data_IF_041531453777
#
_entry.id   IF_041531453777
#
_cell.length_a   1.000
_cell.length_b   1.000
_cell.length_c   1.000
_cell.angle_alpha   90.00
_cell.angle_beta   90.00
_cell.angle_gamma   90.00
#
_symmetry.space_group_name_H-M   'P 1'
#
loop_
_entity.id
_entity.type
_entity.pdbx_description
1 polymer ?
#
# COMPACT_ATOMS: atom_id res chain seq x y z
N UNK A 1 -30.30 5.93 16.42
CA UNK A 1 -28.84 4.45 15.89
C UNK A 1 -27.91 5.24 15.41
N UNK A 2 -27.52 6.01 14.85
CA UNK A 2 -26.61 6.78 14.73
C UNK A 2 -25.35 6.82 15.82
N UNK A 3 -26.04 6.94 16.93
CA UNK A 3 -25.19 7.24 18.22
C UNK A 3 -24.37 6.48 19.05
N UNK A 4 -24.57 4.79 18.60
CA UNK A 4 -24.22 4.35 19.45
C UNK A 4 -22.81 3.03 19.12
N UNK A 5 -22.70 3.45 17.71
CA UNK A 5 -21.89 2.54 16.65
C UNK A 5 -20.96 3.77 17.23
N UNK A 6 -20.99 5.16 17.73
CA UNK A 6 -19.50 6.41 17.72
C UNK A 6 -18.91 6.13 18.90
N UNK A 7 -18.96 5.23 20.03
CA UNK A 7 -18.02 5.00 21.13
C UNK A 7 -16.93 3.59 20.38
N UNK A 8 -16.17 4.02 19.64
CA UNK A 8 -14.87 3.50 19.71
C UNK A 8 -14.35 3.00 18.22
N UNK A 9 -14.76 2.98 16.80
CA UNK A 9 -14.30 2.67 15.64
C UNK A 9 -13.72 4.20 15.00
N UNK A 10 -12.63 4.14 14.80
CA UNK A 10 -11.05 4.83 14.25
C UNK A 10 -11.38 5.07 12.57
N UNK A 11 -11.52 4.15 12.21
CA UNK A 11 -12.28 4.19 10.57
C UNK A 11 -13.38 5.51 10.62
N UNK A 12 -14.31 5.42 11.12
CA UNK A 12 -15.46 6.46 10.89
C UNK A 12 -14.85 8.19 11.03
N UNK A 13 -13.82 8.35 11.64
CA UNK A 13 -12.78 9.45 11.30
C UNK A 13 -12.13 9.62 10.19
N UNK A 14 -12.20 8.55 8.99
CA UNK A 14 -11.33 8.45 8.05
C UNK A 14 -12.20 8.59 6.98
N UNK A 15 -13.75 7.84 6.80
CA UNK A 15 -14.42 7.51 5.74
C UNK A 15 -15.98 7.39 6.40
N UNK A 16 -16.92 8.05 5.13
CA UNK A 16 -18.05 7.80 5.58
C UNK A 16 -19.29 6.86 5.93
N UNK A 17 -20.00 7.22 6.95
CA UNK A 17 -20.49 5.70 7.51
C UNK A 17 -21.13 4.53 6.34
N UNK A 18 -21.73 5.45 5.00
CA UNK A 18 -21.74 4.71 4.22
C UNK A 18 -21.10 3.40 3.75
N UNK A 19 -19.84 3.47 4.11
CA UNK A 19 -18.89 2.33 3.97
C UNK A 19 -19.50 1.07 4.79
N UNK A 20 -20.09 1.43 6.15
CA UNK A 20 -20.69 -0.06 6.72
C UNK A 20 -21.66 -0.62 5.37
N UNK A 21 -22.92 -0.21 4.90
CA UNK A 21 -23.95 -0.48 4.17
C UNK A 21 -23.12 -1.17 3.16
N UNK A 22 -21.97 -0.74 2.46
CA UNK A 22 -21.16 -1.26 1.45
C UNK A 22 -20.61 -2.51 1.94
N UNK A 23 -20.10 -2.87 2.85
CA UNK A 23 -19.64 -4.27 3.59
C UNK A 23 -20.99 -5.06 3.47
N UNK A 24 -22.18 -4.39 4.15
CA UNK A 24 -23.27 -5.57 4.46
C UNK A 24 -24.01 -5.40 2.81
N UNK A 25 -23.47 -4.84 2.16
CA UNK A 25 -23.78 -5.42 0.68
C UNK A 25 -23.50 -6.42 0.37
N UNK A 26 -21.82 -6.65 0.59
CA UNK A 26 -21.01 -7.55 -0.09
C UNK A 26 -21.72 -8.88 0.53
N UNK A 27 -21.63 -8.53 2.12
CA UNK A 27 -21.75 -9.94 3.03
C UNK A 27 -22.72 -10.61 2.61
N UNK A 28 -23.90 -10.17 1.97
CA UNK A 28 -25.19 -10.66 1.35
C UNK A 28 -25.49 -10.64 0.21
N UNK A 29 -24.27 -10.56 -0.32
CA UNK A 29 -23.89 -10.72 -2.16
C UNK A 29 -24.56 -10.27 -3.47
N UNK A 30 -25.01 -9.22 -2.37
CA UNK A 30 -25.66 -7.67 -3.33
C UNK A 30 -24.41 -7.22 -4.02
N UNK A 31 -24.25 -6.17 -5.12
CA UNK A 31 -23.76 -5.48 -5.86
C UNK A 31 -23.77 -4.05 -4.79
N UNK A 32 -22.88 -2.96 -4.60
CA UNK A 32 -22.88 -1.91 -3.91
C UNK A 32 -23.04 -0.59 -4.70
N UNK A 33 -24.82 -1.06 -5.03
CA UNK A 33 -25.40 0.23 -5.86
C UNK A 33 -26.26 0.98 -4.95
N UNK A 34 -26.31 2.33 -5.04
CA UNK A 34 -27.43 3.08 -4.15
C UNK A 34 -28.68 2.11 -3.94
N UNK A 35 -29.25 1.82 -4.55
CA UNK A 35 -30.86 0.91 -4.35
C UNK A 35 -30.39 -0.22 -3.74
N UNK A 36 -29.49 -0.60 -3.69
CA UNK A 36 -29.38 -1.97 -2.98
C UNK A 36 -28.98 -1.94 -1.21
N UNK A 37 -28.46 -0.61 -1.14
CA UNK A 37 -27.88 -0.20 0.18
C UNK A 37 -29.06 0.37 0.58
N UNK A 38 -30.10 0.39 0.01
CA UNK A 38 -31.82 1.44 0.53
C UNK A 38 -32.71 0.00 1.00
N UNK A 39 -32.18 -0.87 -0.33
CA UNK A 39 -33.62 -2.29 -0.54
C UNK A 39 -33.14 -2.74 0.56
N UNK A 40 -31.93 -2.99 2.02
CA UNK A 40 -31.36 -3.94 2.33
C UNK A 40 -32.73 -4.28 3.23
N UNK A 41 -33.06 -5.94 3.78
CA UNK A 41 -33.68 -6.41 4.53
C UNK A 41 -33.34 -6.35 5.63
N UNK A 42 -34.54 -5.77 6.65
CA UNK A 42 -34.32 -5.33 7.73
C UNK A 42 -33.86 -6.91 9.03
N UNK A 43 -33.82 -8.18 7.99
CA UNK A 43 -33.79 -9.32 8.84
C UNK A 43 -31.86 -9.79 9.09
N UNK A 44 -31.89 -9.74 10.02
CA UNK A 44 -30.27 -9.77 10.74
C UNK A 44 -29.55 -8.55 10.38
N UNK A 45 -29.83 -7.31 10.34
CA UNK A 45 -29.46 -6.12 9.89
C UNK A 45 -28.50 -5.65 10.77
N UNK A 46 -28.87 -5.52 11.99
CA UNK A 46 -27.87 -4.89 13.35
C UNK A 46 -26.86 -6.19 13.79
N UNK A 47 -26.99 -7.48 13.42
CA UNK A 47 -26.00 -8.31 13.42
C UNK A 47 -24.81 -8.19 12.21
N UNK A 48 -25.27 -7.71 11.38
CA UNK A 48 -24.42 -7.85 9.40
C UNK A 48 -24.02 -6.37 10.19
N UNK A 49 -24.54 -5.16 10.84
CA UNK A 49 -23.71 -4.00 10.59
C UNK A 49 -22.68 -3.62 11.67
N UNK A 50 -23.31 -4.67 13.11
CA UNK A 50 -22.30 -4.69 14.25
C UNK A 50 -20.82 -5.23 13.59
N UNK A 51 -21.02 -6.52 12.80
CA UNK A 51 -20.01 -7.05 11.98
C UNK A 51 -19.56 -6.81 11.24
N UNK A 52 -20.07 -6.08 10.09
CA UNK A 52 -19.26 -4.93 9.63
C UNK A 52 -18.21 -3.34 10.05
N UNK A 53 -18.73 -3.03 11.39
CA UNK A 53 -18.09 -2.25 11.92
C UNK A 53 -16.86 -2.92 12.02
N UNK A 54 -16.73 -4.14 13.07
CA UNK A 54 -15.50 -4.63 13.43
C UNK A 54 -14.34 -4.71 12.33
N UNK A 55 -15.24 -5.79 11.66
CA UNK A 55 -14.61 -5.72 9.88
C UNK A 55 -13.51 -4.23 9.52
N UNK A 56 -14.01 -3.35 9.66
CA UNK A 56 -13.70 -2.12 8.74
C UNK A 56 -12.51 -1.54 9.66
N UNK A 57 -12.96 -1.79 10.92
CA UNK A 57 -11.71 -1.00 12.25
C UNK A 57 -10.76 -2.08 11.80
N UNK A 58 -10.70 -3.16 11.32
CA UNK A 58 -9.63 -4.59 11.05
C UNK A 58 -8.78 -3.89 10.23
N UNK A 59 -9.91 -3.86 9.06
CA UNK A 59 -9.16 -3.44 7.52
C UNK A 59 -8.55 -2.16 7.53
N UNK A 60 -8.98 -1.22 8.57
CA UNK A 60 -8.22 0.23 8.85
C UNK A 60 -6.91 -0.22 9.89
N UNK A 61 -6.67 -1.40 10.33
CA UNK A 61 -5.60 -1.43 11.24
C UNK A 61 -4.42 -1.70 10.30
N UNK A 62 -4.95 -2.93 9.65
CA UNK A 62 -4.28 -3.31 8.52
C UNK A 62 -3.37 -2.38 7.36
N UNK A 63 -4.70 -1.60 7.03
CA UNK A 63 -4.12 -0.42 6.08
C UNK A 63 -3.00 0.56 6.62
N UNK A 64 -3.24 0.56 8.07
CA UNK A 64 -2.03 1.66 8.98
C UNK A 64 -1.22 1.16 9.82
N UNK A 65 -1.28 -0.84 9.84
CA UNK A 65 0.13 -0.80 10.17
C UNK A 65 1.34 -1.22 9.29
N UNK A 66 2.51 -0.06 9.94
CA UNK A 66 3.65 0.28 9.04
C UNK A 66 4.44 -0.85 9.15
N UNK A 67 4.37 -2.52 9.94
CA UNK A 67 5.15 -3.36 9.96
C UNK A 67 4.86 -4.67 9.41
N UNK A 68 3.33 -4.95 9.34
CA UNK A 68 2.86 -5.98 9.53
C UNK A 68 1.58 -5.73 8.00
N UNK A 69 1.55 -4.71 8.23
CA UNK A 69 -0.03 -4.59 6.72
C UNK A 69 0.62 -3.74 5.57
N UNK A 70 -0.24 -2.52 5.41
CA UNK A 70 0.25 -1.70 3.91
C UNK A 70 1.14 -0.17 4.38
N UNK A 71 1.15 -0.08 5.60
CA UNK A 71 2.10 0.98 6.22
C UNK A 71 1.37 2.39 5.78
N UNK A 72 0.60 2.69 5.82
CA UNK A 72 -0.44 4.32 5.39
C UNK A 72 -0.45 5.07 7.09
N UNK A 73 0.43 5.93 6.61
CA UNK A 73 0.76 6.67 8.35
C UNK A 73 -0.14 7.57 8.07
N UNK A 74 -0.88 8.40 7.30
CA UNK A 74 -2.09 9.29 7.12
C UNK A 74 -3.08 8.70 6.18
N UNK A 75 -3.91 7.90 6.59
CA UNK A 75 -5.37 7.58 5.98
C UNK A 75 -5.91 8.12 4.58
N UNK A 76 -6.28 9.59 5.03
CA UNK A 76 -6.76 9.93 4.36
C UNK A 76 -5.60 10.58 3.04
N UNK A 77 -4.39 10.98 3.09
CA UNK A 77 -3.32 11.27 1.94
C UNK A 77 -2.99 10.41 1.29
N UNK A 78 -2.54 8.98 2.54
CA UNK A 78 -1.74 8.05 1.56
C UNK A 78 -2.41 6.44 1.36
N UNK A 79 -3.72 6.70 1.85
CA UNK A 79 -4.19 5.43 1.17
C UNK A 79 -4.85 5.27 -0.58
N UNK A 80 -4.38 4.61 -1.45
CA UNK A 80 -4.28 4.54 -2.83
C UNK A 80 -5.21 4.45 -3.47
N UNK A 81 -6.36 3.95 -2.73
CA UNK A 81 -7.76 3.93 -3.12
C UNK A 81 -8.80 3.81 -1.71
N UNK A 82 -8.82 4.54 -0.95
CA UNK A 82 -10.02 4.95 -0.15
C UNK A 82 -10.79 4.05 -0.13
N UNK A 83 -11.78 3.67 -1.25
CA UNK A 83 -12.72 2.60 -1.21
C UNK A 83 -12.38 1.05 -1.00
N UNK A 84 -11.34 1.04 -1.41
CA UNK A 84 -10.50 -0.62 -1.21
C UNK A 84 -10.60 -0.90 0.48
N UNK A 85 -10.86 -0.24 1.59
CA UNK A 85 -11.59 -0.76 2.84
C UNK A 85 -12.65 -1.66 2.99
N UNK A 86 -13.43 -1.20 1.79
CA UNK A 86 -14.94 -2.00 1.86
C UNK A 86 -14.51 -3.49 1.35
N UNK A 87 -13.85 -4.06 0.30
CA UNK A 87 -13.77 -5.48 -0.09
C UNK A 87 -12.97 -5.80 0.67
N UNK A 88 -11.59 -5.14 1.43
CA UNK A 88 -11.10 -5.42 2.32
C UNK A 88 -11.46 -6.27 3.94
N UNK A 89 -12.57 -5.00 4.38
CA UNK A 89 -13.20 -5.47 5.46
C UNK A 89 -14.37 -6.60 5.29
N UNK A 90 -14.49 -7.11 3.77
CA UNK A 90 -15.43 -7.84 3.71
C UNK A 90 -14.47 -9.11 3.30
N UNK A 91 -13.45 -9.32 2.87
CA UNK A 91 -12.46 -10.45 3.07
C UNK A 91 -12.43 -10.87 4.81
N UNK A 92 -12.24 -10.14 5.51
CA UNK A 92 -11.71 -10.17 7.02
C UNK A 92 -12.82 -11.09 7.38
N UNK A 93 -14.32 -10.09 7.15
CA UNK A 93 -15.29 -10.59 7.71
C UNK A 93 -15.82 -11.89 7.12
N UNK A 94 -15.62 -12.44 6.28
CA UNK A 94 -15.84 -13.72 5.79
C UNK A 94 -14.46 -14.68 6.09
N UNK A 95 -13.41 -14.48 6.12
CA UNK A 95 -12.59 -15.21 6.78
C UNK A 95 -13.04 -15.85 8.37
N UNK A 96 -13.48 -14.55 8.60
CA UNK A 96 -13.52 -14.88 10.26
C UNK A 96 -15.14 -15.98 10.92
N UNK A 97 -15.96 -15.47 10.10
CA UNK A 97 -17.33 -16.15 9.88
C UNK A 97 -17.15 -17.58 9.34
N UNK A 98 -16.23 -17.84 8.21
CA UNK A 98 -15.70 -19.20 7.82
C UNK A 98 -14.57 -19.88 8.64
N UNK A 99 -14.44 -19.34 9.64
CA UNK A 99 -12.87 -19.92 10.57
C UNK A 99 -12.07 -20.44 10.23
N UNK A 100 -11.72 -19.45 8.52
CA UNK A 100 -10.47 -19.49 7.98
C UNK A 100 -9.63 -18.72 7.73
N UNK A 101 -9.40 -17.71 9.20
CA UNK A 101 -8.38 -16.68 8.69
C UNK A 101 -7.12 -17.25 9.62
N UNK A 102 -6.64 -18.07 8.56
CA UNK A 102 -5.04 -18.17 8.75
C UNK A 102 -4.29 -17.00 7.76
N UNK A 103 -2.57 -17.58 7.95
CA UNK A 103 -1.78 -16.74 7.66
C UNK A 103 -1.86 -17.18 5.82
N UNK A 104 -1.98 -18.20 5.09
CA UNK A 104 -2.61 -17.82 3.54
C UNK A 104 -3.51 -17.67 3.06
N UNK A 105 -4.49 -17.31 3.77
CA UNK A 105 -6.10 -16.87 3.15
C UNK A 105 -5.04 -14.74 3.37
N UNK A 106 -5.05 -14.76 4.69
CA UNK A 106 -4.00 -13.39 4.51
C UNK A 106 -3.25 -12.89 3.55
N UNK A 107 -2.37 -13.45 3.27
CA UNK A 107 -1.30 -13.41 1.73
C UNK A 107 -2.37 -13.32 0.60
N UNK A 108 -3.23 -14.11 0.25
CA UNK A 108 -4.17 -13.94 -0.48
C UNK A 108 -4.62 -12.48 -0.54
N UNK A 109 -5.07 -11.73 0.45
CA UNK A 109 -5.61 -10.57 0.48
C UNK A 109 -4.63 -9.47 0.35
N UNK A 110 -3.60 -9.75 0.53
CA UNK A 110 -1.93 -9.06 0.42
C UNK A 110 -1.94 -9.34 -0.98
N UNK A 111 -2.10 -10.12 -1.65
CA UNK A 111 -1.76 -10.11 -3.07
C UNK A 111 -2.88 -9.13 -3.73
N UNK A 112 -3.88 -9.99 -3.52
CA UNK A 112 -5.01 -8.67 -3.65
C UNK A 112 -4.98 -7.52 -3.50
N UNK A 113 -4.30 -7.12 -2.70
CA UNK A 113 -4.28 -5.45 -2.23
C UNK A 113 -3.08 -4.65 -3.39
N UNK A 114 -1.70 -5.30 -3.68
CA UNK A 114 -1.04 -4.73 -4.19
C UNK A 114 -1.12 -4.98 -5.30
N UNK A 115 -1.83 -6.07 -5.96
CA UNK A 115 -2.22 -6.01 -7.63
C UNK A 115 -2.70 -4.64 -7.37
N UNK A 116 -3.97 -5.06 -7.24
CA UNK A 116 -5.24 -3.49 -7.23
C UNK A 116 -4.39 -1.93 -7.50
N UNK A 117 -3.52 -1.94 -6.17
CA UNK A 117 -2.69 -0.69 -6.45
C UNK A 117 -1.78 -0.89 -7.32
N UNK A 118 -1.09 -1.38 -7.88
CA UNK A 118 -0.01 -1.52 -8.75
C UNK A 118 -0.47 -1.85 -10.21
N UNK A 119 -1.91 -2.12 -10.81
CA UNK A 119 -2.31 -1.99 -11.57
C UNK A 119 -3.52 -0.38 -11.79
N UNK A 120 -3.45 0.08 -10.58
CA UNK A 120 -4.32 1.05 -10.54
C UNK A 120 -6.04 0.77 -11.04
N UNK A 121 -6.23 -0.55 -10.46
CA UNK A 121 -7.52 -1.11 -10.85
C UNK A 121 -8.89 -0.65 -10.41
N UNK A 122 -8.62 0.53 -9.31
CA UNK A 122 -10.26 0.98 -8.76
C UNK A 122 -10.04 2.61 -9.24
N UNK A 123 -9.29 3.07 -10.47
CA UNK A 123 -9.25 4.53 -10.79
C UNK A 123 -10.61 4.38 -11.74
N UNK A 124 -11.22 3.31 -12.56
CA UNK A 124 -12.88 3.65 -13.06
C UNK A 124 -13.43 2.37 -12.48
N UNK A 125 -15.14 2.02 -12.66
CA UNK A 125 -15.73 0.85 -12.54
C UNK A 125 -16.05 0.34 -11.20
N UNK A 126 -14.95 1.39 -9.76
CA UNK A 126 -15.14 1.05 -8.77
C UNK A 126 -16.03 0.26 -8.09
N UNK A 127 -17.34 0.38 -8.03
CA UNK A 127 -18.66 -0.79 -7.13
C UNK A 127 -17.98 -2.11 -8.02
N UNK A 128 -18.38 -2.14 -9.51
CA UNK A 128 -18.43 -3.04 -10.58
C UNK A 128 -17.06 -3.92 -9.51
N UNK A 129 -15.85 -3.46 -9.71
CA UNK A 129 -14.73 -3.99 -9.52
C UNK A 129 -14.44 -4.23 -7.94
N UNK A 130 -15.11 -3.64 -7.05
CA UNK A 130 -15.42 -3.95 -5.30
C UNK A 130 -16.09 -5.39 -5.40
N UNK A 131 -17.53 -5.37 -6.30
CA UNK A 131 -18.15 -6.74 -5.94
C UNK A 131 -17.67 -8.27 -6.90
N UNK A 132 -16.78 -7.86 -8.08
CA UNK A 132 -16.14 -8.88 -9.17
C UNK A 132 -15.06 -9.04 -8.05
N UNK A 133 -14.46 -8.55 -7.25
CA UNK A 133 -12.90 -8.77 -6.37
C UNK A 133 -13.43 -9.31 -5.60
N UNK A 134 -14.63 -9.00 -4.86
CA UNK A 134 -14.82 -9.98 -3.48
C UNK A 134 -15.82 -11.20 -3.88
N UNK A 135 -16.35 -11.43 -4.91
CA UNK A 135 -16.62 -12.90 -5.61
C UNK A 135 -15.72 -13.70 -5.83
N UNK A 136 -14.93 -13.19 -6.68
CA UNK A 136 -13.20 -13.73 -7.07
C UNK A 136 -12.11 -14.25 -6.03
N UNK A 137 -12.48 -13.31 -4.63
CA UNK A 137 -11.20 -13.81 -4.27
C UNK A 137 -12.13 -14.57 -3.07
N UNK A 138 -12.96 -14.37 -2.65
CA UNK A 138 -14.28 -15.30 -2.25
C UNK A 138 -13.95 -16.49 -2.79
N UNK A 139 -14.21 -16.74 -4.03
CA UNK A 139 -13.87 -18.19 -4.52
C UNK A 139 -12.52 -18.72 -4.79
N UNK A 140 -11.55 -17.77 -4.88
CA UNK A 140 -9.97 -18.28 -4.57
C UNK A 140 -9.61 -18.65 -3.07
N UNK A 141 -10.66 -17.95 -1.77
CA UNK A 141 -10.16 -18.82 -0.30
C UNK A 141 -10.41 -20.26 -0.74
N UNK A 142 -11.44 -19.96 -1.57
CA UNK A 142 -12.47 -22.03 -1.23
C UNK A 142 -11.52 -22.60 -2.21
N UNK A 143 -10.93 -22.28 -3.12
CA UNK A 143 -9.96 -23.40 -4.07
C UNK A 143 -8.82 -22.54 -4.70
N UNK A 144 -7.58 -22.90 -4.26
CA UNK A 144 -6.16 -21.91 -5.22
C UNK A 144 -5.97 -22.33 -5.82
N UNK A 145 -6.91 -22.90 -7.29
CA UNK A 145 -7.03 -22.73 -8.68
C UNK A 145 -7.38 -21.40 -8.85
N UNK A 146 -8.67 -21.20 -8.55
CA UNK A 146 -9.79 -19.82 -8.18
C UNK A 146 -9.02 -18.21 -8.42
N UNK A 147 -7.47 -18.29 -8.64
CA UNK A 147 -6.92 -17.17 -8.33
C UNK A 147 -7.46 -16.11 -9.52
N UNK A 148 -7.67 -14.69 -8.86
CA UNK A 148 -8.60 -13.27 -9.96
C UNK A 148 -7.31 -13.44 -11.36
N UNK A 149 -8.07 -13.47 -12.52
CA UNK A 149 -6.87 -13.13 -13.48
C UNK A 149 -6.18 -11.87 -13.38
N UNK A 150 -6.65 -10.35 -12.72
CA UNK A 150 -6.14 -9.77 -12.60
C UNK A 150 -4.87 -9.69 -11.47
N UNK A 151 -4.98 -10.69 -10.56
CA UNK A 151 -3.22 -11.55 -9.62
C UNK A 151 -2.73 -12.16 -10.76
N UNK A 152 -3.48 -13.20 -11.61
CA UNK A 152 -2.48 -14.11 -12.39
C UNK A 152 -1.83 -13.40 -13.44
N UNK A 153 -2.54 -12.05 -13.91
CA UNK A 153 -1.50 -11.34 -14.70
C UNK A 153 -0.72 -10.26 -14.70
N UNK A 154 -0.89 -9.87 -13.33
CA UNK A 154 0.33 -9.21 -12.97
C UNK A 154 1.73 -8.80 -13.65
N UNK A 155 2.41 -8.25 -13.85
CA UNK A 155 3.88 -8.00 -14.10
C UNK A 155 4.26 -6.62 -13.60
N UNK A 156 5.41 -6.99 -12.70
CA UNK A 156 6.40 -5.42 -12.52
C UNK A 156 6.85 -4.51 -13.52
N UNK A 157 7.13 -5.55 -14.81
CA UNK A 157 7.21 -4.98 -15.63
C UNK A 157 6.50 -3.63 -16.33
N UNK A 158 4.88 -3.69 -15.82
CA UNK A 158 3.87 -3.10 -16.09
C UNK A 158 4.07 -1.70 -14.90
N UNK A 159 4.07 -2.30 -14.46
CA UNK A 159 3.75 -0.73 -13.25
C UNK A 159 4.41 0.30 -14.18
N UNK A 160 3.62 1.85 -14.56
CA UNK A 160 4.06 2.98 -14.32
C UNK A 160 4.83 3.61 -13.78
N UNK A 161 6.25 3.70 -13.27
CA UNK A 161 6.61 4.38 -12.50
C UNK A 161 6.99 5.71 -12.96
N UNK A 162 6.61 6.18 -13.76
CA UNK A 162 7.01 7.94 -14.97
C UNK A 162 5.75 8.24 -13.97
N UNK A 163 5.04 7.79 -13.08
CA UNK A 163 3.87 8.73 -12.82
C UNK A 163 4.58 9.87 -11.80
N UNK A 164 4.03 11.00 -12.04
CA UNK A 164 4.46 12.09 -11.19
C UNK A 164 3.21 12.97 -10.35
N UNK A 165 1.63 12.43 -10.74
CA UNK A 165 1.01 12.83 -9.96
C UNK A 165 0.96 11.96 -8.65
N UNK A 166 1.18 12.92 -7.02
CA UNK A 166 0.73 12.24 -6.05
C UNK A 166 -0.43 11.81 -5.43
N UNK A 167 -1.42 11.98 -6.32
CA UNK A 167 -3.41 10.98 -6.33
C UNK A 167 -2.34 9.44 -6.66
N UNK A 168 -1.75 9.32 -7.91
CA UNK A 168 -1.36 8.14 -8.49
C UNK A 168 -1.74 6.98 -7.34
N UNK A 169 -2.48 5.98 -7.64
CA UNK A 169 -2.11 4.69 -6.59
C UNK A 169 -0.29 4.22 -6.53
N UNK A 170 -0.28 4.31 -7.64
CA UNK A 170 1.65 3.65 -7.75
C UNK A 170 2.03 4.37 -6.85
N UNK A 171 2.26 5.67 -7.34
CA UNK A 171 2.87 6.71 -6.24
C UNK A 171 2.89 6.62 -5.14
N UNK A 172 1.35 6.29 -4.55
CA UNK A 172 1.30 6.14 -3.50
C UNK A 172 1.48 5.12 -2.59
N UNK A 173 1.43 4.03 -3.38
CA UNK A 173 1.76 2.53 -3.33
C UNK A 173 3.51 1.97 -3.19
N UNK A 174 4.23 3.23 -4.03
CA UNK A 174 5.70 2.90 -3.73
C UNK A 174 6.31 3.32 -2.41
N UNK A 175 5.90 4.91 -2.45
CA UNK A 175 5.94 5.75 -0.97
C UNK A 175 5.60 4.46 0.31
N UNK A 176 4.70 3.76 -0.22
CA UNK A 176 4.20 2.80 1.23
C UNK A 176 5.27 1.78 1.68
N UNK A 177 5.97 1.09 0.20
CA UNK A 177 6.72 0.41 0.22
C UNK A 177 8.09 0.68 0.74
N UNK A 178 8.74 2.30 1.37
CA UNK A 178 9.29 2.78 1.53
C UNK A 178 9.25 2.77 2.62
N UNK A 179 7.74 3.11 3.42
CA UNK A 179 7.61 2.53 4.98
C UNK A 179 7.60 1.52 5.39
N UNK A 180 7.64 0.57 4.59
CA UNK A 180 7.56 -1.10 5.15
C UNK A 180 9.11 -1.02 4.84
N UNK A 181 10.23 -0.61 4.20
CA UNK A 181 11.64 -0.81 4.19
C UNK A 181 11.81 -0.06 4.92
N UNK A 182 11.39 0.75 5.77
CA UNK A 182 11.98 1.18 7.02
C UNK A 182 12.14 2.62 7.00
N UNK A 183 12.52 2.91 5.82
CA UNK A 183 12.14 4.65 5.73
C UNK A 183 13.16 5.58 6.59
N UNK A 184 14.67 4.87 6.68
CA UNK A 184 15.32 5.42 7.84
C UNK A 184 15.82 7.04 7.88
N UNK A 185 15.63 7.89 8.19
CA UNK A 185 16.10 9.56 8.01
C UNK A 185 17.51 9.44 7.59
N UNK A 186 17.79 10.45 6.40
CA UNK A 186 18.96 10.24 6.00
C UNK A 186 20.08 10.99 6.98
N UNK A 187 19.52 11.69 7.94
CA UNK A 187 20.74 12.58 8.48
C UNK A 187 21.04 11.50 9.93
N UNK A 188 20.02 11.01 10.81
CA UNK A 188 20.29 10.40 12.26
C UNK A 188 20.20 8.65 11.66
N UNK A 189 19.97 8.41 10.40
CA UNK A 189 19.53 6.91 10.32
C UNK A 189 18.84 6.21 11.50
N UNK A 190 17.57 7.06 11.96
CA UNK A 190 16.53 6.98 12.62
C UNK A 190 15.46 6.02 12.24
N UNK A 191 14.30 5.12 12.89
CA UNK A 191 12.94 5.01 12.26
C UNK A 191 12.94 6.36 12.09
N UNK A 192 12.38 6.92 11.07
CA UNK A 192 11.49 7.91 11.03
C UNK A 192 10.32 8.35 12.64
N UNK A 193 9.72 8.71 13.12
CA UNK A 193 8.87 9.38 13.76
C UNK A 193 7.58 9.60 12.93
N UNK A 194 6.78 8.58 12.31
CA UNK A 194 6.29 8.87 11.01
C UNK A 194 4.77 9.09 11.87
N UNK A 195 4.13 10.10 12.91
CA UNK A 195 3.61 10.83 13.33
C UNK A 195 3.06 11.42 11.69
N UNK A 196 1.50 11.95 12.35
CA UNK A 196 1.03 12.63 11.26
C UNK A 196 1.03 13.56 10.93
N UNK A 197 1.98 14.46 10.07
CA UNK A 197 2.14 15.59 9.80
C UNK A 197 3.89 15.53 9.62
N UNK A 198 4.28 14.41 10.18
CA UNK A 198 6.14 15.35 10.27
C UNK A 198 6.70 14.70 9.02
N UNK A 199 6.13 13.64 8.55
CA UNK A 199 6.79 12.77 6.69
C UNK A 199 6.67 14.20 5.47
N UNK A 200 7.78 14.54 5.10
CA UNK A 200 7.85 15.27 3.83
C UNK A 200 8.08 14.09 2.90
N UNK A 201 7.37 13.98 1.39
CA UNK A 201 7.50 13.90 0.46
C UNK A 201 7.99 14.78 -0.31
N UNK A 202 9.51 14.10 -0.50
CA UNK A 202 10.65 15.31 -0.95
C UNK A 202 11.35 14.88 -2.10
N UNK A 203 12.09 15.33 -3.19
CA UNK A 203 12.73 15.17 -4.25
C UNK A 203 13.96 14.56 -3.80
N UNK A 204 14.73 13.66 -4.27
CA UNK A 204 16.35 13.03 -3.93
C UNK A 204 17.32 14.13 -4.72
N UNK A 205 16.84 14.24 -6.14
CA UNK A 205 17.48 15.21 -6.81
C UNK A 205 16.39 16.45 -6.62
N UNK A 206 16.79 17.70 -6.21
CA UNK A 206 15.85 18.91 -5.88
C UNK A 206 15.46 19.28 -7.36
N UNK A 207 14.20 19.15 -7.68
CA UNK A 207 13.61 19.93 -8.63
C UNK A 207 14.07 21.21 -8.91
N UNK A 208 14.44 22.04 -8.58
CA UNK A 208 15.03 23.54 -8.73
C UNK A 208 16.34 23.02 -9.38
N UNK A 209 16.40 22.20 -9.77
CA UNK A 209 18.41 22.02 -10.23
C UNK A 209 17.96 21.10 -11.31
N UNK A 210 17.18 20.50 -11.49
CA UNK A 210 17.00 19.16 -12.34
C UNK A 210 15.71 19.14 -13.01
N UNK A 211 14.84 19.75 -12.48
CA UNK A 211 13.03 20.19 -13.47
C UNK A 211 12.51 18.37 -13.07
N UNK A 212 12.90 17.36 -12.39
CA UNK A 212 12.34 15.84 -12.54
C UNK A 212 11.01 15.65 -11.36
N UNK A 213 10.44 15.59 -11.73
CA UNK A 213 9.33 15.55 -11.22
C UNK A 213 8.49 13.57 -10.77
N UNK A 214 9.38 12.92 -11.75
CA UNK A 214 9.04 11.30 -11.19
C UNK A 214 8.92 10.40 -10.38
N UNK A 215 8.10 9.43 -9.85
CA UNK A 215 8.08 8.79 -8.97
C UNK A 215 9.74 7.83 -8.61
N UNK A 216 10.39 7.41 -9.12
CA UNK A 216 11.90 6.92 -9.18
C UNK A 216 12.78 8.64 -7.99
N UNK A 217 12.13 10.04 -8.27
CA UNK A 217 12.93 11.23 -7.73
C UNK A 217 12.57 11.48 -6.55
N UNK A 218 11.77 10.82 -6.18
CA UNK A 218 11.03 10.98 -4.76
C UNK A 218 10.76 10.26 -3.92
N UNK A 219 10.75 10.74 -2.49
CA UNK A 219 11.19 10.04 -1.26
C UNK A 219 10.56 10.69 -0.14
N UNK A 220 10.12 9.71 1.09
CA UNK A 220 9.75 10.09 1.97
C UNK A 220 10.70 10.73 2.48
N UNK A 221 10.72 11.69 3.79
CA UNK A 221 12.14 12.35 4.95
C UNK A 221 11.54 13.13 6.09
N UNK A 222 12.06 13.28 7.02
CA UNK A 222 11.57 13.88 7.98
C UNK A 222 11.87 15.23 8.12
N UNK A 223 12.89 15.39 7.31
CA UNK A 223 13.33 16.80 7.42
C UNK A 223 13.80 17.34 5.90
N UNK A 224 13.87 18.29 5.42
CA UNK A 224 14.27 18.86 3.38
C UNK A 224 15.12 19.94 4.32
N UNK A 225 15.24 20.61 5.59
CA UNK A 225 16.17 21.84 5.86
C UNK A 225 17.97 21.39 5.65
N UNK A 226 18.16 20.48 5.71
CA UNK A 226 19.89 20.38 5.55
C UNK A 226 20.02 20.01 4.23
N UNK A 227 19.01 19.55 2.97
CA UNK A 227 19.30 19.18 2.12
C UNK A 227 19.01 20.00 1.17
N UNK A 228 18.05 21.18 1.28
CA UNK A 228 17.61 22.31 0.73
C UNK A 228 17.95 21.52 -1.03
N UNK A 229 18.69 22.71 -1.41
CA UNK A 229 18.70 23.24 -3.10
C UNK A 229 20.30 22.73 -3.92
N UNK A 230 20.65 21.80 -2.53
CA UNK A 230 21.77 21.28 -3.13
C UNK A 230 22.09 20.21 -4.51
N UNK A 231 23.15 19.90 -4.63
CA UNK A 231 23.34 19.05 -5.56
C UNK A 231 23.73 17.37 -4.58
N UNK A 232 23.48 16.39 -5.06
CA UNK A 232 23.50 15.05 -4.40
C UNK A 232 24.69 15.13 -4.25
N UNK A 233 25.37 14.92 -5.13
CA UNK A 233 26.65 14.29 -4.73
C UNK A 233 27.42 15.54 -3.49
N UNK A 234 26.68 16.97 -3.62
CA UNK A 234 27.63 17.40 -1.91
C UNK A 234 26.93 17.17 -0.98
N UNK A 235 25.22 16.77 -0.78
CA UNK A 235 24.57 16.74 0.44
C UNK A 235 25.05 14.92 0.46
N UNK A 236 25.26 13.86 -0.20
CA UNK A 236 25.44 12.39 0.15
C UNK A 236 26.85 12.51 0.29
N UNK A 237 27.66 12.92 -0.40
CA UNK A 237 29.41 12.75 0.15
C UNK A 237 29.59 13.49 1.34
N UNK A 238 29.37 14.59 1.82
CA UNK A 238 29.10 15.22 3.09
C UNK A 238 28.26 14.22 4.46
N UNK A 239 27.34 13.58 3.88
CA UNK A 239 27.05 12.66 4.96
C UNK A 239 27.08 11.44 4.94
N UNK A 240 27.88 10.44 3.94
CA UNK A 240 28.79 9.78 3.43
C UNK A 240 29.92 10.20 4.51
N UNK A 241 31.08 11.05 4.92
CA UNK A 241 31.80 11.69 5.60
C UNK A 241 31.34 11.42 7.31
N UNK A 242 30.31 11.58 7.70
CA UNK A 242 29.74 11.71 8.73
C UNK A 242 29.65 10.26 9.21
N UNK A 243 28.12 9.33 8.45
CA UNK A 243 27.90 8.26 9.17
C UNK A 243 28.67 6.89 8.43
N UNK A 244 29.64 7.15 7.42
CA UNK A 244 30.37 6.04 6.90
C UNK A 244 29.85 5.37 5.53
N UNK A 245 30.44 4.65 4.47
CA UNK A 245 29.81 4.10 3.33
C UNK A 245 28.65 3.15 3.92
N UNK A 246 29.55 2.63 4.90
CA UNK A 246 27.99 1.25 5.06
C UNK A 246 26.97 1.84 5.68
N UNK A 247 26.93 2.67 6.79
CA UNK A 247 25.68 2.91 7.15
C UNK A 247 24.91 4.04 5.88
N UNK A 248 25.91 4.31 5.28
CA UNK A 248 24.35 5.37 4.41
C UNK A 248 24.24 4.62 3.45
N UNK A 249 24.50 3.14 2.85
CA UNK A 249 24.00 2.44 2.07
C UNK A 249 22.57 1.55 2.93
N UNK A 250 22.93 1.13 3.80
CA UNK A 250 22.08 0.60 5.38
C UNK A 250 20.52 1.74 4.85
N UNK A 251 20.93 2.79 5.00
CA UNK A 251 19.86 3.91 5.16
C UNK A 251 19.31 4.18 3.58
N UNK A 252 20.36 4.32 2.34
CA UNK A 252 19.57 4.36 1.26
C UNK A 252 18.71 3.16 1.10
N UNK A 253 19.24 2.17 1.41
CA UNK A 253 18.38 0.48 0.94
C UNK A 253 17.08 1.11 1.70
N UNK A 254 16.66 1.25 2.97
CA UNK A 254 15.18 1.17 3.40
C UNK A 254 14.46 2.42 2.42
N UNK A 255 15.37 3.30 1.79
CA UNK A 255 14.05 4.50 1.06
C UNK A 255 14.17 3.07 -0.61
N UNK A 256 14.75 1.90 -1.08
CA UNK A 256 15.07 1.13 -2.17
C UNK A 256 15.97 2.14 -2.97
N UNK A 257 17.14 2.65 -2.68
CA UNK A 257 17.96 2.83 -3.43
C UNK A 257 19.74 1.96 -3.28
N UNK A 258 19.54 1.16 -3.99
CA UNK A 258 21.15 0.33 -4.00
C UNK A 258 22.24 1.38 -4.33
N UNK A 259 23.42 0.14 -4.30
CA UNK A 259 24.47 0.97 -4.58
C UNK A 259 24.99 1.62 -5.69
N UNK A 260 24.34 1.29 -6.51
CA UNK A 260 24.46 1.49 -8.12
C UNK A 260 23.21 3.16 -8.10
N UNK A 261 22.43 3.01 -7.69
CA UNK A 261 21.52 4.55 -7.06
C UNK A 261 22.70 5.10 -5.88
N UNK A 262 22.96 4.77 -5.56
CA UNK A 262 23.92 5.60 -4.36
C UNK A 262 25.36 6.13 -5.12
N UNK A 263 26.05 5.30 -6.32
CA UNK A 263 26.86 5.81 -7.30
C UNK A 263 26.51 6.73 -7.98
N UNK A 264 25.29 6.30 -8.63
CA UNK A 264 24.70 7.52 -9.54
C UNK A 264 24.39 9.04 -8.61
N UNK A 265 23.96 9.29 -7.82
CA UNK A 265 23.60 10.23 -6.40
C UNK A 265 24.94 10.92 -6.06
N UNK A 266 26.22 10.13 -6.12
CA UNK A 266 27.60 10.60 -6.13
C UNK A 266 28.36 11.68 -7.03
N UNK A 267 27.75 10.96 -8.29
CA UNK A 267 28.11 11.79 -9.27
C UNK A 267 26.90 12.58 -10.01
N UNK A 268 25.97 12.87 -9.44
CA UNK A 268 25.04 13.68 -9.60
C UNK A 268 24.40 13.25 -11.12
N UNK A 269 24.02 11.82 -11.36
CA UNK A 269 23.68 11.23 -12.70
C UNK A 269 22.23 11.22 -12.53
N UNK A 270 21.24 11.80 -12.48
CA UNK A 270 19.98 11.81 -12.04
C UNK A 270 19.49 10.40 -13.77
N UNK A 271 19.89 10.31 -14.48
CA UNK A 271 19.26 9.55 -15.62
C UNK A 271 19.95 7.85 -14.99
N UNK A 272 20.98 7.79 -14.55
CA UNK A 272 21.68 6.42 -13.97
C UNK A 272 20.76 6.45 -12.44
N UNK A 273 20.50 7.16 -11.82
CA UNK A 273 19.76 7.66 -10.58
C UNK A 273 18.59 6.36 -10.98
N UNK A 274 18.20 7.40 -11.85
CA UNK A 274 16.55 6.83 -11.74
C UNK A 274 16.37 5.38 -12.95
N UNK A 275 17.10 5.22 -13.15
CA UNK A 275 17.03 3.88 -13.82
C UNK A 275 17.24 2.69 -12.71
N UNK A 276 18.39 2.76 -11.73
CA UNK A 276 18.88 1.87 -10.89
C UNK A 276 17.56 1.87 -10.04
N UNK A 277 17.55 2.91 -9.39
CA UNK A 277 16.08 3.19 -8.97
C UNK A 277 14.66 2.55 -9.18
N UNK A 278 14.11 2.77 -10.49
CA UNK A 278 13.33 1.92 -10.96
C UNK A 278 13.32 0.35 -10.93
N UNK A 279 14.10 0.28 -11.32
CA UNK A 279 15.04 -1.21 -11.13
C UNK A 279 15.13 -1.93 -9.76
N UNK A 280 15.19 -1.04 -8.75
CA UNK A 280 15.21 -1.45 -7.29
C UNK A 280 13.71 -1.67 -6.80
N UNK A 281 12.79 -0.26 -7.22
CA UNK A 281 11.30 -0.48 -6.68
C UNK A 281 10.66 -1.33 -7.71
N UNK A 282 10.90 -1.78 -9.23
CA UNK A 282 10.44 -3.28 -9.40
C UNK A 282 10.63 -4.29 -8.86
N UNK A 283 11.78 -4.83 -8.65
CA UNK A 283 12.46 -5.75 -7.19
C UNK A 283 11.40 -5.93 -5.90
N UNK A 284 11.03 -4.61 -5.40
CA UNK A 284 10.31 -4.56 -4.09
C UNK A 284 9.33 -5.07 -4.56
N UNK A 285 8.12 -4.61 -6.05
CA UNK A 285 6.98 -5.32 -5.76
C UNK A 285 7.02 -6.47 -6.13
N UNK A 286 7.70 -7.03 -7.23
CA UNK A 286 7.97 -8.29 -7.93
C UNK A 286 8.07 -8.98 -5.94
N UNK A 287 9.31 -8.45 -5.40
CA UNK A 287 9.68 -9.53 -4.12
C UNK A 287 8.07 -9.04 -3.40
N UNK A 288 7.78 -8.25 -3.09
CA UNK A 288 5.99 -8.54 -2.48
C UNK A 288 4.95 -9.13 -3.43
N UNK A 289 4.93 -9.27 -4.37
CA UNK A 289 3.57 -9.88 -5.20
C UNK A 289 4.12 -11.90 -5.10
N UNK A 290 5.46 -11.91 -5.46
CA UNK A 290 6.08 -13.57 -5.49
C UNK A 290 6.47 -13.64 -4.31
N UNK A 291 6.98 -13.22 -2.99
CA UNK A 291 7.31 -13.75 -1.70
C UNK A 291 6.04 -14.53 -1.15
N UNK A 292 4.53 -14.04 -1.64
CA UNK A 292 3.52 -14.38 -1.53
C UNK A 292 2.95 -15.53 -2.22
N UNK A 293 3.46 -15.54 -3.48
CA UNK A 293 3.25 -16.69 -4.69
C UNK A 293 4.00 -17.96 -4.06
N UNK A 294 4.81 -17.76 -4.02
CA UNK A 294 6.16 -18.94 -3.98
C UNK A 294 6.02 -19.70 -2.56
N UNK A 295 5.30 -19.63 -1.20
CA UNK A 295 4.71 -20.49 -0.50
C UNK A 295 3.62 -21.22 -1.02
N UNK A 296 3.21 -20.84 -1.71
CA UNK A 296 1.95 -22.16 -2.29
C UNK A 296 2.75 -23.07 -3.63
N UNK A 297 3.60 -22.91 -4.35
CA UNK A 297 4.55 -24.05 -4.73
C UNK A 297 5.25 -25.36 -4.25
N UNK A 298 5.77 -24.82 -2.63
CA UNK A 298 6.49 -25.30 -2.03
C UNK A 298 5.60 -26.89 -1.16
N UNK A 299 4.29 -26.77 -1.28
CA UNK A 299 3.52 -27.94 -0.58
C UNK A 299 3.08 -29.03 -1.54
N UNK A 300 3.56 -28.89 -2.61
CA UNK A 300 2.52 -29.67 -3.54
C UNK A 300 3.38 -30.98 -4.23
N UNK A 301 4.90 -30.50 -3.48
CA UNK A 301 6.46 -31.72 -3.76
C UNK A 301 6.38 -32.54 -2.30
N UNK A 302 5.57 -32.33 -1.55
CA UNK A 302 5.70 -33.61 -0.48
C UNK A 302 4.29 -34.42 -0.14
N UNK A 303 3.49 -35.00 -0.95
CA UNK A 303 2.93 -36.18 -1.52
C UNK A 303 3.01 -37.27 -2.34
#
# INVERSE_FOLDING_TARGET
MRENAAQNFRFLEQVDSEFILRVVCLLRGLEVRRQAMLDLSSEAFNEDWDFACFALEDAYKRITDTKNGYGVIDFKKWTPFTTMIVPLAAFIAYLEKSKKGDDAQFRKIDQWYWATVFQNRYNEGVNTNTFADFTKTKEWFENDEKVPDFIHRMSQSEVDLKVESRSSATYKGVMRLIVLSGALDFQTGQPPQFSVGEVQDDHVFPKSLYKCDTLANRTLISTNQKKSNQTPSRYFGALETVVGRTRLEEILTTHLIDSNGLSALLKDDLEGFTLAREQSIRRKIEAIVTFRLASQAGRVSER
#
